data_IF_994201259700
#
_entry.id   IF_994201259700
#
_cell.length_a   1.000
_cell.length_b   1.000
_cell.length_c   1.000
_cell.angle_alpha   90.00
_cell.angle_beta   90.00
_cell.angle_gamma   90.00
#
_symmetry.space_group_name_H-M   'P 1'
#
loop_
_entity.id
_entity.type
_entity.pdbx_description
1 polymer ?
#
# COMPACT_ATOMS: atom_id res chain seq x y z
N UNK A 1 16.39 13.58 -12.46
CA UNK A 1 16.07 15.01 -12.22
C UNK A 1 16.94 16.17 -12.06
N UNK A 2 18.20 15.87 -11.61
CA UNK A 2 19.13 16.93 -11.35
C UNK A 2 19.34 17.49 -12.93
N UNK A 3 19.63 17.01 -13.92
CA UNK A 3 20.39 16.85 -15.20
C UNK A 3 19.27 18.18 -16.05
N UNK A 4 17.95 17.73 -15.83
CA UNK A 4 16.81 17.78 -16.71
C UNK A 4 16.18 19.20 -15.83
N UNK A 5 16.32 20.67 -16.80
CA UNK A 5 15.96 21.76 -16.34
C UNK A 5 14.35 21.81 -17.02
N UNK A 6 13.65 22.09 -16.51
CA UNK A 6 12.15 23.02 -16.55
C UNK A 6 12.09 24.12 -16.00
N UNK A 7 11.08 25.54 -16.55
CA UNK A 7 11.15 26.58 -15.99
C UNK A 7 12.50 27.96 -15.49
N UNK A 8 13.57 27.35 -16.00
CA UNK A 8 14.50 27.94 -15.20
C UNK A 8 15.41 27.25 -14.41
N UNK A 9 14.93 26.25 -13.89
CA UNK A 9 15.68 25.31 -12.41
C UNK A 9 15.63 23.76 -13.05
N UNK A 10 16.38 23.22 -12.14
CA UNK A 10 15.99 21.62 -12.54
C UNK A 10 14.52 21.02 -11.88
N UNK A 11 14.53 19.82 -12.61
CA UNK A 11 13.14 19.16 -12.16
C UNK A 11 13.35 18.46 -10.58
N UNK A 12 14.53 18.56 -10.23
CA UNK A 12 14.37 17.79 -8.73
C UNK A 12 13.84 18.96 -7.89
N UNK A 13 13.96 20.45 -8.52
CA UNK A 13 13.78 21.67 -7.49
C UNK A 13 12.29 21.29 -7.73
N UNK A 14 11.00 21.03 -8.11
CA UNK A 14 9.62 21.41 -7.82
C UNK A 14 8.91 20.49 -7.20
N UNK A 15 8.60 20.84 -6.38
CA UNK A 15 8.01 20.68 -4.92
C UNK A 15 7.19 18.83 -5.57
N UNK A 16 6.47 18.80 -6.18
CA UNK A 16 6.04 17.79 -6.47
C UNK A 16 6.45 16.99 -7.19
N UNK A 17 8.09 17.23 -7.54
CA UNK A 17 8.82 16.03 -8.06
C UNK A 17 9.29 15.72 -7.00
N UNK A 18 9.50 16.11 -5.79
CA UNK A 18 10.60 15.64 -4.12
C UNK A 18 9.37 14.81 -4.24
N UNK A 19 7.87 15.04 -3.94
CA UNK A 19 7.19 14.47 -3.18
C UNK A 19 6.95 12.87 -3.85
N UNK A 20 6.88 12.71 -5.36
CA UNK A 20 6.99 11.67 -6.19
C UNK A 20 8.37 11.07 -5.94
N UNK A 21 9.21 11.89 -6.20
CA UNK A 21 10.73 10.73 -5.52
C UNK A 21 10.54 10.18 -4.00
N UNK A 22 9.63 11.14 -2.64
CA UNK A 22 9.76 10.40 -1.90
C UNK A 22 9.03 9.56 -2.10
N UNK A 23 7.85 9.45 -2.48
CA UNK A 23 7.37 8.05 -2.55
C UNK A 23 8.26 6.95 -3.06
N UNK A 24 8.92 7.05 -4.04
CA UNK A 24 9.64 5.78 -4.95
C UNK A 24 10.45 5.88 -3.94
N UNK A 25 11.09 6.13 -2.98
CA UNK A 25 12.25 5.91 -1.57
C UNK A 25 11.23 5.63 -0.65
N UNK A 26 10.02 5.87 -0.06
CA UNK A 26 9.27 4.80 0.96
C UNK A 26 8.45 3.70 0.33
N UNK A 27 8.56 3.09 -1.08
CA UNK A 27 8.72 1.69 -2.10
C UNK A 27 9.48 1.04 -1.73
N UNK A 28 10.49 2.06 -1.26
CA UNK A 28 12.04 1.38 -1.47
C UNK A 28 12.14 0.96 0.35
N UNK A 29 12.08 1.54 0.62
CA UNK A 29 12.27 1.47 1.96
C UNK A 29 11.45 0.45 2.95
N UNK A 30 10.10 0.42 2.40
CA UNK A 30 9.10 -1.26 2.58
C UNK A 30 9.73 -2.42 1.94
N UNK A 31 10.13 -2.46 0.86
CA UNK A 31 10.83 -3.26 -0.08
C UNK A 31 11.98 -4.15 1.11
N UNK A 32 12.97 -3.02 1.46
CA UNK A 32 14.18 -3.09 1.84
C UNK A 32 13.61 -4.14 3.32
N UNK A 33 12.11 -2.90 4.14
CA UNK A 33 11.51 -3.61 5.59
C UNK A 33 11.54 -5.09 5.16
N UNK A 34 10.68 -5.79 4.11
CA UNK A 34 10.10 -6.85 3.72
C UNK A 34 11.34 -7.55 3.45
N UNK A 35 11.83 -7.55 2.61
CA UNK A 35 13.06 -8.38 2.56
C UNK A 35 13.92 -8.56 3.41
N UNK A 36 14.43 -7.80 4.61
CA UNK A 36 14.47 -8.13 5.85
C UNK A 36 13.96 -9.01 6.92
N UNK A 37 12.50 -8.84 6.79
CA UNK A 37 11.57 -9.50 7.38
C UNK A 37 11.41 -10.91 7.15
N UNK A 38 11.71 -11.19 5.64
CA UNK A 38 11.70 -12.27 5.05
C UNK A 38 12.66 -13.40 5.40
N UNK A 39 14.15 -12.89 4.84
CA UNK A 39 15.40 -13.55 5.07
C UNK A 39 15.70 -13.45 6.58
N UNK A 40 14.99 -12.91 7.66
CA UNK A 40 14.90 -13.48 8.76
C UNK A 40 14.46 -15.03 9.22
N UNK A 41 13.59 -15.34 8.38
CA UNK A 41 12.18 -16.16 8.85
C UNK A 41 12.26 -17.36 7.63
N UNK A 42 13.05 -17.05 6.51
CA UNK A 42 12.90 -18.11 5.11
C UNK A 42 13.89 -19.12 5.40
N UNK A 43 14.61 -19.42 6.70
CA UNK A 43 15.43 -20.84 6.77
C UNK A 43 14.54 -21.91 7.19
N UNK A 44 15.03 -23.03 6.88
CA UNK A 44 14.83 -24.55 6.92
C UNK A 44 14.23 -24.81 7.92
N UNK A 45 14.59 -24.36 9.30
CA UNK A 45 14.73 -24.84 10.33
C UNK A 45 13.40 -24.00 11.01
N UNK A 46 12.20 -22.89 9.84
CA UNK A 46 10.66 -22.39 10.43
C UNK A 46 10.04 -22.87 9.55
N UNK A 47 8.98 -23.08 10.67
CA UNK A 47 7.61 -23.88 9.81
C UNK A 47 6.82 -22.60 9.29
N UNK A 48 6.44 -22.03 8.52
CA UNK A 48 5.72 -20.60 7.81
C UNK A 48 4.36 -21.12 7.73
N UNK A 49 3.82 -22.44 7.90
CA UNK A 49 2.65 -23.20 7.21
C UNK A 49 1.29 -21.95 8.01
N UNK A 50 1.56 -21.54 9.08
CA UNK A 50 0.74 -20.59 9.67
C UNK A 50 0.54 -19.12 9.47
N UNK A 51 1.81 -18.53 8.56
CA UNK A 51 1.94 -17.73 8.23
C UNK A 51 1.23 -16.45 7.21
N UNK A 52 0.49 -17.21 6.74
CA UNK A 52 -0.40 -16.79 5.69
C UNK A 52 -1.35 -15.20 5.67
N UNK A 53 -0.89 -15.10 6.96
CA UNK A 53 -1.22 -13.55 7.08
C UNK A 53 0.00 -12.36 6.45
N UNK A 54 0.83 -12.44 6.76
CA UNK A 54 2.34 -12.14 6.56
C UNK A 54 2.85 -12.35 5.19
N UNK A 55 2.27 -13.31 4.59
CA UNK A 55 2.39 -13.90 2.98
C UNK A 55 1.83 -12.69 2.16
N UNK A 56 0.65 -12.78 2.40
CA UNK A 56 -0.79 -12.24 1.70
C UNK A 56 -0.10 -10.74 1.58
N UNK A 57 0.06 -10.27 3.04
CA UNK A 57 0.73 -9.00 3.17
C UNK A 57 1.65 -8.38 2.10
N UNK A 58 2.56 -9.19 2.12
CA UNK A 58 3.97 -8.60 1.56
C UNK A 58 3.50 -8.75 0.10
N UNK A 59 3.10 -10.17 -0.32
CA UNK A 59 2.85 -9.98 -1.71
C UNK A 59 1.47 -8.86 -2.00
N UNK A 60 0.31 -8.60 -1.65
CA UNK A 60 -0.30 -7.98 -2.01
C UNK A 60 0.27 -6.55 -2.21
N UNK A 61 0.78 -6.00 -1.09
CA UNK A 61 1.27 -4.44 -1.10
C UNK A 61 2.92 -4.81 -2.08
N UNK A 62 3.40 -5.06 -2.02
CA UNK A 62 4.68 -5.02 -2.91
C UNK A 62 4.87 -5.18 -4.22
N UNK A 63 3.46 -5.64 -4.73
CA UNK A 63 3.49 -5.80 -6.25
C UNK A 63 2.81 -4.72 -6.45
N UNK A 64 1.91 -3.74 -5.51
CA UNK A 64 1.22 -2.50 -5.96
C UNK A 64 2.24 -1.73 -6.17
N UNK A 65 3.74 -1.64 -4.99
CA UNK A 65 4.54 -0.60 -4.81
C UNK A 65 4.94 -0.59 -6.01
N UNK A 66 5.69 -1.84 -6.64
CA UNK A 66 5.98 -2.16 -7.82
C UNK A 66 5.18 -1.37 -9.22
N UNK A 67 4.24 -1.86 -9.44
CA UNK A 67 3.88 -1.01 -10.26
C UNK A 67 3.55 0.54 -10.13
N UNK A 68 3.37 0.62 -9.14
CA UNK A 68 3.10 2.34 -8.76
C UNK A 68 4.77 3.09 -9.24
N UNK A 69 5.98 2.20 -8.61
CA UNK A 69 7.12 2.54 -8.95
C UNK A 69 6.78 2.84 -10.71
N UNK A 70 7.06 2.01 -10.73
CA UNK A 70 7.20 2.38 -12.61
C UNK A 70 6.63 2.89 -13.35
N UNK A 71 5.34 3.45 -12.92
CA UNK A 71 4.33 4.57 -12.86
C UNK A 71 4.77 5.96 -12.97
N UNK A 72 5.39 5.99 -11.75
CA UNK A 72 6.17 7.57 -11.08
C UNK A 72 7.37 7.44 -12.07
N UNK A 73 7.94 6.05 -12.30
CA UNK A 73 9.29 6.36 -13.17
C UNK A 73 9.01 6.98 -14.89
N UNK A 74 7.86 6.32 -15.51
CA UNK A 74 7.58 6.43 -16.85
C UNK A 74 6.80 7.98 -16.48
N UNK A 75 6.54 8.91 -15.32
CA UNK A 75 5.90 10.19 -15.52
C UNK A 75 7.14 11.10 -14.96
N UNK A 76 7.84 10.58 -14.25
CA UNK A 76 8.95 11.64 -14.22
C UNK A 76 10.08 11.95 -15.13
N UNK A 77 10.23 10.82 -16.23
CA UNK A 77 10.83 10.78 -17.67
C UNK A 77 10.42 11.30 -18.45
N UNK A 78 9.08 11.79 -18.33
CA UNK A 78 7.94 12.51 -19.87
C UNK A 78 7.82 11.68 -20.26
N UNK A 79 7.97 11.96 -22.49
CA UNK A 79 7.79 11.49 -22.93
C UNK A 79 9.02 10.43 -23.67
N UNK A 80 10.55 11.07 -23.04
CA UNK A 80 11.94 9.41 -22.78
C UNK A 80 10.87 8.23 -21.71
N UNK A 81 10.15 8.33 -20.94
CA UNK A 81 9.65 7.16 -20.42
C UNK A 81 8.66 6.00 -21.05
N UNK A 82 7.73 6.63 -22.14
CA UNK A 82 6.88 6.02 -22.77
C UNK A 82 7.63 5.28 -24.25
N UNK A 83 9.17 5.37 -24.54
CA UNK A 83 10.07 4.41 -25.17
C UNK A 83 9.92 3.12 -24.75
N UNK A 84 9.43 2.25 -25.84
CA UNK A 84 9.57 0.39 -25.03
C UNK A 84 11.07 0.13 -24.27
N UNK A 85 11.95 1.00 -24.97
CA UNK A 85 13.39 0.57 -24.19
C UNK A 85 13.63 1.13 -23.47
N UNK A 86 12.78 1.89 -22.30
CA UNK A 86 13.00 2.54 -21.28
C UNK A 86 12.40 1.27 -20.37
N UNK A 87 13.18 1.37 -19.27
CA UNK A 87 12.64 0.65 -18.17
C UNK A 87 11.45 1.03 -16.93
N UNK A 88 11.10 1.90 -17.25
CA UNK A 88 10.21 2.51 -16.67
C UNK A 88 9.14 1.82 -17.48
N UNK A 89 9.05 1.84 -18.49
CA UNK A 89 7.72 1.55 -20.01
C UNK A 89 7.76 -0.25 -19.56
N UNK A 90 8.87 -0.63 -19.39
CA UNK A 90 8.97 -2.04 -19.45
C UNK A 90 8.55 -2.67 -17.85
N UNK A 91 8.93 -2.42 -17.24
CA UNK A 91 8.33 -2.38 -15.44
C UNK A 91 7.14 -2.11 -15.58
N UNK A 92 6.25 -1.27 -16.07
CA UNK A 92 4.59 -1.21 -15.86
C UNK A 92 4.27 -2.73 -16.67
N UNK A 93 4.75 -3.00 -17.49
CA UNK A 93 4.32 -4.06 -18.43
C UNK A 93 4.46 -5.36 -17.39
N UNK A 94 5.65 -5.32 -17.18
CA UNK A 94 6.45 -6.41 -16.02
C UNK A 94 5.82 -7.07 -14.68
N UNK A 95 5.48 -5.79 -14.14
CA UNK A 95 4.59 -5.74 -12.45
C UNK A 95 3.35 -6.15 -12.57
N UNK A 96 2.49 -5.64 -13.96
CA UNK A 96 1.27 -5.95 -13.81
C UNK A 96 0.68 -7.45 -13.77
N UNK A 97 1.54 -8.26 -14.22
CA UNK A 97 1.37 -10.13 -14.00
C UNK A 97 1.03 -10.24 -12.54
N UNK A 98 2.30 -9.42 -11.91
CA UNK A 98 2.29 -10.14 -10.10
C UNK A 98 1.45 -9.14 -9.51
N UNK A 99 0.27 -8.47 -9.47
CA UNK A 99 -1.62 -8.06 -9.03
C UNK A 99 -1.77 -9.04 -9.45
N UNK A 100 -1.91 -10.02 -10.54
CA UNK A 100 -3.08 -10.77 -10.66
C UNK A 100 -2.45 -12.47 -10.45
N UNK A 101 -1.50 -12.60 -10.83
CA UNK A 101 -1.06 -14.32 -10.02
C UNK A 101 -0.97 -14.56 -9.29
N UNK A 102 -1.22 -15.62 -8.61
CA UNK A 102 -1.13 -16.66 -7.47
C UNK A 102 -2.00 -15.53 -6.55
N UNK A 103 -3.40 -15.23 -6.72
CA UNK A 103 -4.69 -14.56 -6.46
C UNK A 103 -4.65 -13.22 -6.61
N UNK A 104 -5.40 -12.14 -7.43
CA UNK A 104 -5.53 -10.43 -7.20
C UNK A 104 -5.35 -10.24 -5.71
N UNK A 105 -4.22 -9.08 -5.68
CA UNK A 105 -4.27 -7.97 -5.07
C UNK A 105 -5.62 -7.83 -4.57
N UNK A 106 -6.70 -8.04 -4.85
CA UNK A 106 -8.17 -7.56 -4.24
C UNK A 106 -8.46 -8.17 -3.30
N UNK A 107 -8.00 -9.55 -3.95
CA UNK A 107 -8.39 -10.68 -3.55
C UNK A 107 -7.76 -11.23 -2.15
N UNK A 108 -6.59 -11.35 -1.99
CA UNK A 108 -5.61 -11.13 -0.75
C UNK A 108 -5.75 -9.76 0.36
N UNK A 109 -6.20 -8.76 -0.28
CA UNK A 109 -6.94 -7.58 0.39
C UNK A 109 -8.16 -8.39 1.44
N UNK A 110 -9.15 -8.59 1.01
CA UNK A 110 -10.18 -9.45 1.32
C UNK A 110 -9.66 -10.49 1.94
N UNK A 111 -8.99 -11.51 2.13
CA UNK A 111 -8.33 -12.56 3.05
C UNK A 111 -7.57 -11.91 4.23
N UNK A 112 -7.27 -11.15 3.48
CA UNK A 112 -5.98 -10.12 5.37
C UNK A 112 -7.03 -9.32 6.31
N UNK A 113 -8.07 -8.83 5.39
CA UNK A 113 -8.94 -8.37 6.11
C UNK A 113 -10.35 -9.90 7.34
N UNK A 114 -10.41 -10.77 6.62
CA UNK A 114 -11.18 -11.52 7.28
C UNK A 114 -10.46 -12.67 7.98
N UNK A 115 -9.34 -12.53 7.57
CA UNK A 115 -8.47 -13.43 8.66
C UNK A 115 -8.16 -12.56 10.04
N UNK A 116 -7.75 -11.06 10.27
CA UNK A 116 -7.99 -10.17 10.94
C UNK A 116 -9.51 -9.97 11.71
N UNK A 117 -10.51 -10.30 11.35
CA UNK A 117 -11.60 -10.03 11.81
C UNK A 117 -12.42 -10.95 12.82
N UNK A 118 -11.50 -12.48 12.10
CA UNK A 118 -11.50 -13.49 12.55
C UNK A 118 -10.98 -13.73 13.97
N UNK A 119 -9.76 -13.02 13.78
CA UNK A 119 -9.26 -13.15 15.51
C UNK A 119 -9.47 -11.70 16.24
N UNK A 120 -10.18 -11.02 15.59
CA UNK A 120 -11.06 -9.57 16.55
C UNK A 120 -12.33 -10.23 17.00
N UNK A 121 -12.97 -11.13 16.63
CA UNK A 121 -13.97 -11.81 16.81
C UNK A 121 -14.01 -12.70 18.08
N UNK A 122 -12.48 -13.55 18.07
CA UNK A 122 -12.12 -14.26 18.86
C UNK A 122 -11.90 -13.62 19.68
N UNK A 123 -10.99 -12.68 20.18
CA UNK A 123 -10.35 -12.05 20.93
C UNK A 123 -11.62 -10.70 21.44
N UNK A 124 -12.84 -10.98 21.20
CA UNK A 124 -13.83 -10.22 21.54
C UNK A 124 -13.47 -8.75 21.50
N UNK A 125 -12.79 -8.45 20.47
CA UNK A 125 -11.83 -6.61 20.41
C UNK A 125 -12.47 -6.35 19.19
N UNK A 126 -13.60 -5.51 18.87
CA UNK A 126 -13.72 -4.71 17.78
C UNK A 126 -13.23 -3.35 17.45
N UNK A 127 -12.38 -2.40 18.61
CA UNK A 127 -11.83 -1.48 18.15
C UNK A 127 -10.33 -1.86 17.62
N UNK A 128 -10.51 -0.86 16.39
CA UNK A 128 -9.47 -1.46 15.83
C UNK A 128 -8.11 -1.07 16.13
N UNK A 129 -8.10 -0.13 17.01
CA UNK A 129 -6.37 0.70 17.61
C UNK A 129 -6.14 -0.17 18.91
N UNK A 130 -6.93 -0.97 19.73
CA UNK A 130 -6.75 -1.52 20.83
C UNK A 130 -6.84 -2.98 20.74
N UNK A 131 -7.14 -2.93 19.52
CA UNK A 131 -6.50 -4.43 18.56
C UNK A 131 -5.16 -4.30 18.34
N UNK A 132 -4.88 -3.84 17.78
CA UNK A 132 -3.66 -3.38 17.20
C UNK A 132 -2.64 -3.13 17.88
N UNK A 133 -2.67 -2.42 19.12
CA UNK A 133 -2.25 -2.54 20.38
C UNK A 133 -1.71 -3.98 21.37
N UNK A 134 -2.35 -4.59 20.66
CA UNK A 134 -2.39 -6.50 21.72
C UNK A 134 -1.96 -6.82 19.97
N UNK A 135 -1.75 -6.59 19.14
CA UNK A 135 -1.46 -7.64 18.12
C UNK A 135 0.01 -7.98 17.73
N UNK A 136 0.42 -8.89 17.69
CA UNK A 136 2.27 -9.16 17.80
C UNK A 136 2.83 -8.84 15.99
N UNK A 137 2.29 -8.12 15.50
CA UNK A 137 2.64 -7.68 13.93
C UNK A 137 2.62 -6.60 13.92
N UNK A 138 2.06 -5.55 14.99
CA UNK A 138 1.45 -3.99 14.80
C UNK A 138 1.41 -3.69 16.31
N UNK A 139 1.65 -3.73 17.22
CA UNK A 139 2.42 -3.54 18.82
C UNK A 139 3.43 -2.59 18.74
N UNK A 140 4.59 -2.99 18.22
CA UNK A 140 5.43 -1.68 18.11
C UNK A 140 5.15 -0.16 17.19
N UNK A 141 4.02 -0.12 16.39
CA UNK A 141 3.72 0.72 15.92
C UNK A 141 2.32 1.31 16.26
N UNK A 142 1.91 0.68 16.34
CA UNK A 142 -0.15 0.63 16.50
C UNK A 142 -0.09 2.22 17.05
N UNK A 143 0.57 2.69 17.92
CA UNK A 143 0.62 4.41 18.90
C UNK A 143 0.73 5.29 17.65
N UNK A 144 1.50 4.76 16.48
CA UNK A 144 1.63 6.11 15.71
C UNK A 144 0.50 6.49 14.67
N UNK A 145 -0.29 5.35 14.75
CA UNK A 145 -1.74 5.78 14.14
C UNK A 145 -3.08 5.44 14.72
N UNK A 146 -2.38 6.14 15.81
CA UNK A 146 -3.90 6.17 16.90
C UNK A 146 -5.10 6.92 16.12
N UNK A 147 -4.72 7.95 15.67
CA UNK A 147 -5.81 9.29 15.47
C UNK A 147 -6.74 8.69 14.05
N UNK A 148 -5.82 7.46 12.91
CA UNK A 148 -6.33 6.65 12.03
C UNK A 148 -7.32 5.73 12.32
N UNK A 149 -6.95 4.89 13.30
CA UNK A 149 -7.22 3.33 14.05
C UNK A 149 -8.26 3.58 14.84
N UNK A 150 -8.73 4.79 15.72
CA UNK A 150 -9.70 4.95 16.96
C UNK A 150 -11.24 5.10 15.78
N UNK A 151 -11.62 3.79 16.00
CA UNK A 151 -12.92 3.52 15.77
C UNK A 151 -13.18 2.11 15.67
N UNK A 152 -14.33 1.77 15.95
CA UNK A 152 -15.08 0.50 16.16
C UNK A 152 -15.44 -0.17 14.81
N UNK A 153 -15.39 -1.58 14.29
CA UNK A 153 -15.43 -2.21 13.35
C UNK A 153 -16.29 -2.86 13.61
N UNK A 154 -18.19 -2.07 12.95
CA UNK A 154 -19.45 -2.17 12.74
C UNK A 154 -19.89 -3.31 11.99
N UNK A 155 -19.22 -3.32 10.40
CA UNK A 155 -20.14 -3.77 9.44
C UNK A 155 -19.23 -4.02 8.57
N UNK A 156 -19.09 -5.31 7.66
CA UNK A 156 -18.48 -5.91 6.68
C UNK A 156 -19.42 -6.11 5.32
N UNK A 157 -20.64 -5.46 4.83
CA UNK A 157 -21.51 -5.98 4.13
C UNK A 157 -21.27 -5.46 2.47
N UNK A 158 -19.93 -4.85 2.52
CA UNK A 158 -19.55 -4.99 0.84
C UNK A 158 -18.23 -5.51 0.90
N UNK A 159 -17.46 -6.11 -0.09
CA UNK A 159 -16.19 -6.63 -0.52
C UNK A 159 -15.37 -5.36 -0.85
N UNK A 160 -15.86 -4.41 -1.30
CA UNK A 160 -15.09 -2.82 -1.58
C UNK A 160 -14.41 -2.31 -0.05
N UNK A 161 -15.62 -2.46 1.39
CA UNK A 161 -15.09 -2.19 2.89
C UNK A 161 -13.45 -3.21 3.24
N UNK A 162 -14.02 -4.57 2.93
CA UNK A 162 -13.14 -5.51 2.91
C UNK A 162 -11.82 -5.48 2.16
N UNK A 163 -11.73 -5.23 1.15
CA UNK A 163 -10.60 -4.31 0.16
C UNK A 163 -9.81 -3.30 0.66
N UNK A 164 -10.52 -2.59 1.33
CA UNK A 164 -10.01 -1.11 2.34
C UNK A 164 -9.39 -1.12 3.03
N UNK A 165 -10.26 -2.39 4.11
CA UNK A 165 -9.49 -2.52 5.05
C UNK A 165 -8.23 -3.47 5.12
N UNK A 166 -8.29 -4.60 4.47
CA UNK A 166 -6.97 -4.81 4.01
C UNK A 166 -5.78 -4.42 3.87
N UNK A 167 -6.36 -3.30 3.02
CA UNK A 167 -5.19 -2.29 2.59
C UNK A 167 -4.66 -1.61 3.62
N UNK A 168 -5.36 -0.97 4.75
CA UNK A 168 -5.31 -0.31 5.89
C UNK A 168 -4.00 -1.46 6.97
N UNK A 169 -4.81 -2.59 6.94
CA UNK A 169 -4.40 -3.78 7.83
C UNK A 169 -2.27 -3.72 7.32
N UNK A 170 -2.52 -4.08 6.09
CA UNK A 170 -0.77 -4.37 5.20
C UNK A 170 -0.09 -3.14 5.85
N UNK A 171 -0.93 -1.87 5.49
CA UNK A 171 0.36 -1.01 5.67
C UNK A 171 0.68 -0.64 7.06
N UNK A 172 -0.25 -0.96 8.14
CA UNK A 172 0.04 -0.96 9.66
C UNK A 172 1.08 -1.99 9.92
N UNK A 173 0.85 -3.15 9.16
CA UNK A 173 1.68 -4.65 9.44
C UNK A 173 3.24 -3.50 9.09
N UNK A 174 3.34 -3.41 7.78
CA UNK A 174 4.23 -2.97 7.16
C UNK A 174 5.32 -1.83 7.79
N UNK A 175 4.76 -1.22 8.71
CA UNK A 175 5.18 -0.04 9.38
C UNK A 175 5.91 -0.53 10.36
N UNK A 176 5.30 -1.59 10.95
CA UNK A 176 6.11 -2.77 11.81
C UNK A 176 7.72 -3.18 11.42
N UNK A 177 7.64 -3.74 10.29
CA UNK A 177 8.74 -3.82 9.53
C UNK A 177 10.06 -2.95 9.57
N UNK A 178 9.49 -1.57 9.27
CA UNK A 178 9.74 -0.44 9.06
C UNK A 178 10.76 -0.17 9.95
N UNK A 179 9.83 0.21 11.35
CA UNK A 179 10.27 0.36 12.80
C UNK A 179 11.06 -0.80 12.86
N UNK A 180 11.12 -2.28 12.53
CA UNK A 180 12.28 -3.00 12.90
C UNK A 180 13.69 -2.82 12.00
N UNK A 181 13.17 -2.93 10.99
CA UNK A 181 13.96 -2.14 10.10
C UNK A 181 15.26 -1.18 10.28
N UNK A 182 14.85 -0.14 10.99
CA UNK A 182 15.63 1.29 11.62
C UNK A 182 16.15 0.89 12.69
N UNK A 183 15.55 0.11 13.89
CA UNK A 183 16.03 -0.30 14.60
C UNK A 183 17.35 -1.24 14.75
N UNK A 184 17.98 -2.08 13.84
CA UNK A 184 18.44 -2.58 12.84
C UNK A 184 19.87 -1.83 12.05
N UNK A 185 19.58 -0.02 12.23
CA UNK A 185 20.87 0.95 11.91
C UNK A 185 20.69 1.15 10.74
N UNK A 186 18.96 0.95 10.06
CA UNK A 186 18.88 1.21 8.43
C UNK A 186 18.89 2.93 8.21
N UNK A 187 18.87 3.78 7.66
CA UNK A 187 18.99 5.19 7.71
C UNK A 187 17.98 5.43 8.63
N UNK A 188 17.63 6.39 9.44
CA UNK A 188 16.22 7.25 9.99
C UNK A 188 15.49 8.05 9.25
N UNK A 189 16.50 8.52 8.52
CA UNK A 189 15.72 9.49 7.23
C UNK A 189 15.01 9.20 6.51
N UNK A 190 15.40 7.87 5.64
CA UNK A 190 14.28 7.18 5.00
C UNK A 190 13.16 6.38 5.54
N UNK A 191 13.93 5.95 7.07
CA UNK A 191 12.48 5.05 7.71
C UNK A 191 11.42 6.14 8.15
N UNK A 192 12.02 7.36 8.95
CA UNK A 192 10.90 8.21 9.19
C UNK A 192 10.53 9.02 7.76
N UNK A 193 10.75 9.33 6.65
CA UNK A 193 9.76 9.74 4.98
C UNK A 193 9.09 8.57 5.52
N UNK A 194 9.42 7.14 5.15
CA UNK A 194 8.79 6.53 5.05
C UNK A 194 7.32 5.82 5.67
N UNK A 195 7.86 6.11 7.00
CA UNK A 195 6.40 6.48 7.92
C UNK A 195 5.45 7.54 8.02
N UNK A 196 6.00 8.73 7.50
CA UNK A 196 4.85 10.18 7.17
C UNK A 196 3.89 9.20 5.95
N UNK A 197 4.88 8.59 5.18
CA UNK A 197 3.84 8.51 3.68
C UNK A 197 2.95 6.89 4.13
N UNK A 198 3.26 5.92 5.03
CA UNK A 198 2.37 5.59 5.11
C UNK A 198 1.51 5.69 5.89
N UNK A 199 1.50 6.56 6.63
CA UNK A 199 0.64 7.75 7.26
C UNK A 199 -0.29 8.03 6.67
N UNK A 200 -0.05 8.85 5.82
CA UNK A 200 -0.77 9.43 4.75
C UNK A 200 -1.56 8.23 4.08
N UNK A 201 -1.21 7.30 3.47
CA UNK A 201 -1.76 6.39 2.68
C UNK A 201 -2.81 5.39 3.80
N UNK A 202 -2.16 4.91 4.94
CA UNK A 202 -3.57 5.19 5.76
C UNK A 202 -5.10 5.27 6.08
N UNK A 203 -4.49 7.40 6.58
CA UNK A 203 -5.61 7.89 6.33
C UNK A 203 -6.01 7.91 5.29
N UNK A 204 -6.35 7.50 3.79
CA UNK A 204 -6.48 7.99 2.94
C UNK A 204 -7.50 6.68 2.78
N UNK A 205 -6.79 5.65 3.26
CA UNK A 205 -7.37 4.28 2.68
C UNK A 205 -9.20 3.82 4.57
N UNK A 206 -8.60 4.65 5.55
CA UNK A 206 -9.81 4.99 6.53
C UNK A 206 -10.37 6.00 5.92
N UNK A 207 -10.37 6.97 4.96
CA UNK A 207 -11.21 7.58 4.79
C UNK A 207 -12.37 6.79 3.31
N UNK A 208 -11.36 6.10 2.67
CA UNK A 208 -12.77 5.39 1.73
C UNK A 208 -13.43 4.38 2.89
N UNK A 209 -12.94 3.82 3.90
CA UNK A 209 -13.81 2.91 4.39
C UNK A 209 -14.69 3.10 5.17
N UNK A 210 -14.69 4.51 5.55
CA UNK A 210 -15.83 5.46 6.55
C UNK A 210 -16.53 5.86 5.40
N UNK A 211 -16.51 6.43 4.43
CA UNK A 211 -17.28 6.84 3.13
C UNK A 211 -18.36 5.56 3.26
N UNK A 212 -19.80 5.81 2.78
CA UNK A 212 -20.92 5.61 2.89
C UNK A 212 -21.11 5.38 1.00
N UNK A 213 -20.73 4.43 0.38
CA UNK A 213 -20.61 4.72 -1.33
C UNK A 213 -21.54 3.17 -1.59
N UNK A 214 -22.40 3.74 -2.13
CA UNK A 214 -23.75 2.90 -2.44
C UNK A 214 -24.01 2.93 -4.23
N UNK A 215 -23.08 3.66 -5.02
CA UNK A 215 -23.08 3.61 -6.00
C UNK A 215 -22.89 2.73 -6.94
N UNK A 216 -23.78 1.67 -7.81
CA UNK A 216 -23.73 0.39 -8.20
C UNK A 216 -23.69 1.02 -9.70
N UNK A 217 -23.55 0.01 -10.68
CA UNK A 217 -23.03 -0.10 -12.20
C UNK A 217 -24.44 0.50 -12.96
N UNK A 218 -24.41 1.71 -13.46
CA UNK A 218 -25.42 1.66 -14.78
C UNK A 218 -24.94 1.57 -15.70
N UNK A 219 -26.30 0.25 -16.15
CA UNK A 219 -26.21 -0.47 -17.27
C UNK A 219 -26.95 0.53 -18.47
N UNK A 220 -26.59 0.12 -19.69
CA UNK A 220 -27.15 0.41 -20.65
C UNK A 220 -27.16 2.45 -20.83
N UNK A 221 -26.06 3.20 -20.04
CA UNK A 221 -25.43 4.04 -19.97
C UNK A 221 -25.67 5.07 -21.42
N UNK A 222 -25.43 4.43 -22.30
CA UNK A 222 -24.95 5.07 -24.07
C UNK A 222 -26.31 5.72 -24.09
N UNK A 223 -27.36 5.46 -24.23
CA UNK A 223 -28.59 6.18 -24.70
C UNK A 223 -28.55 7.51 -24.09
N UNK A 224 -27.90 7.93 -23.17
CA UNK A 224 -28.12 9.04 -22.33
C UNK A 224 -27.07 9.54 -21.63
N UNK A 225 -25.91 9.22 -21.67
CA UNK A 225 -23.89 8.86 -21.70
C UNK A 225 -23.51 10.10 -23.14
N UNK A 226 -23.94 10.15 -23.88
CA UNK A 226 -23.54 10.75 -25.01
C UNK A 226 -23.25 11.51 -25.00
N UNK A 227 -22.38 12.66 -24.24
CA UNK A 227 -22.08 13.64 -24.32
C UNK A 227 -22.22 15.02 -25.32
N UNK A 228 -21.75 14.59 -26.80
CA UNK A 228 -22.28 15.15 -27.66
C UNK A 228 -23.88 15.66 -28.06
N UNK A 229 -24.50 15.26 -27.59
CA UNK A 229 -25.75 15.55 -27.36
C UNK A 229 -26.00 16.92 -26.12
N UNK A 230 -25.24 17.47 -25.71
CA UNK A 230 -24.89 18.86 -25.13
C UNK A 230 -24.23 19.89 -25.04
N UNK A 231 -23.39 19.76 -26.57
CA UNK A 231 -23.19 20.81 -27.23
C UNK A 231 -23.42 20.97 -28.06
#
# INVERSE_FOLDING_TARGET
CKERNVGGSTLLSLDNVQSQLARLQASFTICSAMCCRSASISGIENNLASQGLEANVMKALITDLMQESAQLLVQLSGAKGYRTSHIGARGIMDSRPFQIFEGSNEMLYVQIAETILKLMRKHKQYHLYQFFCNFPLTIKCADRFKSNLSFVISDFNSQRKLVDFGKIISRVIVAAYVTELMAKGFSKNLGDNCMVVIGQDVSLQVSSYKFKNNVQNIEDYLEKGMWQCYC
#
